data_IF_604367904026
#
_entry.id   IF_604367904026
#
_cell.length_a   1.000
_cell.length_b   1.000
_cell.length_c   1.000
_cell.angle_alpha   90.00
_cell.angle_beta   90.00
_cell.angle_gamma   90.00
#
_symmetry.space_group_name_H-M   'P 1'
#
loop_
_entity.id
_entity.type
_entity.pdbx_description
1 polymer ?
#
# COMPACT_ATOMS: atom_id res chain seq x y z
N UNK A 1 36.70 -5.84 19.55
CA UNK A 1 35.64 -6.24 19.26
C UNK A 1 35.17 -5.94 18.30
N UNK A 2 35.27 -5.72 16.99
CA UNK A 2 34.76 -5.34 15.83
C UNK A 2 33.90 -5.87 14.88
N UNK A 3 33.62 -7.33 16.04
CA UNK A 3 32.49 -8.46 15.03
C UNK A 3 31.35 -8.60 15.51
N UNK A 4 31.00 -8.24 16.74
CA UNK A 4 29.89 -8.04 17.18
C UNK A 4 28.70 -6.90 16.92
N UNK A 5 29.71 -5.31 16.81
CA UNK A 5 28.93 -4.25 15.83
C UNK A 5 28.70 -4.94 14.16
N UNK A 6 29.39 -5.55 13.75
CA UNK A 6 28.78 -5.83 12.42
C UNK A 6 27.45 -6.64 12.40
N UNK A 7 27.30 -7.92 13.19
CA UNK A 7 26.08 -8.55 13.75
C UNK A 7 24.72 -8.01 13.56
N UNK A 8 24.86 -6.74 14.17
CA UNK A 8 23.55 -6.04 15.04
C UNK A 8 23.18 -5.21 13.64
N UNK A 9 24.22 -4.28 13.12
CA UNK A 9 24.38 -3.48 11.73
C UNK A 9 23.14 -4.17 10.80
N UNK A 10 24.03 -5.51 10.58
CA UNK A 10 22.84 -6.71 9.33
C UNK A 10 21.77 -7.09 9.54
N UNK A 11 21.37 -7.12 11.33
CA UNK A 11 19.87 -7.70 11.62
C UNK A 11 19.16 -6.59 11.03
N UNK A 12 19.88 -5.24 11.11
CA UNK A 12 18.69 -3.88 10.76
C UNK A 12 18.26 -3.77 9.84
N UNK A 13 19.40 -4.25 8.51
CA UNK A 13 19.19 -4.16 7.36
C UNK A 13 18.77 -4.97 6.52
N UNK A 14 18.24 -5.97 7.34
CA UNK A 14 17.39 -7.04 6.77
C UNK A 14 15.69 -7.14 6.93
N UNK A 15 15.55 -5.78 7.55
CA UNK A 15 14.19 -6.39 8.22
C UNK A 15 13.16 -5.71 6.51
N UNK A 16 11.98 -6.14 6.29
CA UNK A 16 10.90 -5.26 5.56
C UNK A 16 9.49 -5.49 6.35
N UNK A 17 8.80 -4.57 5.41
CA UNK A 17 7.25 -4.95 5.76
C UNK A 17 6.76 -5.20 4.11
N UNK A 18 5.47 -5.36 4.19
CA UNK A 18 4.85 -6.01 2.77
C UNK A 18 3.73 -5.16 3.17
N UNK A 19 2.91 -4.63 1.84
CA UNK A 19 2.07 -4.47 1.91
C UNK A 19 1.07 -5.08 1.15
N UNK A 20 -0.42 -5.16 1.46
CA UNK A 20 -1.23 -5.76 1.29
C UNK A 20 -1.34 -7.30 0.32
N UNK A 21 -0.32 -8.26 1.13
CA UNK A 21 -0.09 -9.87 0.35
C UNK A 21 -1.20 -10.07 0.31
N UNK A 22 -1.23 -10.64 -1.21
CA UNK A 22 -2.29 -11.22 -1.69
C UNK A 22 -2.43 -13.00 -1.55
N UNK A 23 -1.29 -13.44 -1.38
CA UNK A 23 -1.05 -14.66 -1.16
C UNK A 23 0.67 -14.64 -0.20
N UNK A 24 0.96 -15.71 0.07
CA UNK A 24 1.90 -15.71 1.14
C UNK A 24 3.28 -16.56 0.13
N UNK A 25 3.24 -17.43 -0.39
CA UNK A 25 4.18 -18.46 -0.89
C UNK A 25 5.36 -17.82 -1.86
N UNK A 26 4.38 -16.44 -2.83
CA UNK A 26 5.42 -15.75 -3.60
C UNK A 26 6.45 -14.88 -3.09
N UNK A 27 5.83 -14.18 -2.01
CA UNK A 27 6.90 -13.75 -0.64
C UNK A 27 7.48 -14.28 0.36
N UNK A 28 7.21 -15.69 0.36
CA UNK A 28 8.19 -16.25 1.45
C UNK A 28 9.48 -16.47 0.78
N UNK A 29 9.23 -17.04 -0.66
CA UNK A 29 10.26 -17.23 -1.66
C UNK A 29 10.87 -16.52 -1.78
N UNK A 30 10.54 -15.04 -2.01
CA UNK A 30 11.28 -13.96 -2.22
C UNK A 30 12.39 -13.55 -1.25
N UNK A 31 11.81 -13.54 -0.13
CA UNK A 31 12.35 -13.15 1.32
C UNK A 31 13.25 -14.18 1.87
N UNK A 32 12.89 -15.37 1.58
CA UNK A 32 13.99 -16.53 1.90
C UNK A 32 15.43 -16.37 1.42
N UNK A 33 15.18 -15.77 -0.39
CA UNK A 33 15.84 -16.59 -1.58
C UNK A 33 17.29 -15.23 -1.01
N UNK A 34 16.58 -14.28 -0.19
CA UNK A 34 16.94 -12.96 0.31
C UNK A 34 17.94 -12.76 1.32
N UNK A 35 17.25 -13.87 2.37
CA UNK A 35 18.02 -13.49 3.54
C UNK A 35 17.04 -12.29 3.99
N UNK A 36 16.00 -12.12 4.27
CA UNK A 36 15.28 -10.77 4.54
C UNK A 36 14.52 -11.66 5.71
N UNK A 37 14.26 -10.62 7.10
CA UNK A 37 13.41 -11.22 7.46
C UNK A 37 11.69 -10.10 7.62
N UNK A 38 10.88 -11.12 7.65
CA UNK A 38 9.97 -9.69 7.42
C UNK A 38 9.32 -9.89 8.73
N UNK A 39 9.06 -8.08 8.98
CA UNK A 39 8.83 -7.67 9.96
C UNK A 39 7.64 -7.33 10.69
N UNK A 40 6.57 -6.46 9.55
CA UNK A 40 5.51 -6.35 9.54
C UNK A 40 4.59 -6.23 8.18
N UNK A 41 3.68 -6.59 8.05
CA UNK A 41 2.58 -6.73 7.42
C UNK A 41 1.65 -5.54 7.57
N UNK A 42 1.52 -4.61 6.03
CA UNK A 42 0.70 -3.67 6.29
C UNK A 42 -0.41 -3.09 5.67
N UNK A 43 -1.66 -3.04 5.94
CA UNK A 43 -2.96 -3.52 5.20
C UNK A 43 -3.68 -2.11 5.03
N UNK A 44 -3.92 -2.11 3.57
CA UNK A 44 -4.45 -0.65 3.57
C UNK A 44 -6.21 -0.81 3.51
N UNK A 45 -6.75 -2.20 3.27
CA UNK A 45 -8.29 -2.44 3.59
C UNK A 45 -8.16 -4.16 3.59
N UNK A 46 -9.36 -4.19 3.99
CA UNK A 46 -10.12 -5.53 4.30
C UNK A 46 -10.09 -6.72 3.32
N UNK A 47 -10.37 -5.79 1.98
CA UNK A 47 -10.61 -7.17 0.63
C UNK A 47 -9.51 -8.26 0.94
N UNK A 48 -9.87 -9.41 0.31
CA UNK A 48 -9.12 -11.16 0.30
C UNK A 48 -8.01 -10.96 -0.84
N UNK A 49 -7.84 -10.15 -1.33
CA UNK A 49 -6.61 -9.83 -2.06
C UNK A 49 -5.71 -9.22 -1.43
N UNK A 50 -5.86 -8.20 -0.66
CA UNK A 50 -4.83 -7.78 0.29
C UNK A 50 -4.49 -8.09 1.54
N UNK A 51 -5.29 -9.18 1.95
CA UNK A 51 -5.05 -9.95 3.44
C UNK A 51 -4.95 -11.43 3.19
N UNK A 52 -5.09 -11.97 2.04
CA UNK A 52 -5.22 -13.31 1.98
C UNK A 52 -3.74 -14.14 2.43
N UNK A 53 -2.57 -13.32 2.40
CA UNK A 53 -1.43 -13.97 3.01
C UNK A 53 -0.93 -13.92 4.30
N UNK A 54 -1.70 -13.05 4.86
CA UNK A 54 -1.68 -12.46 6.28
C UNK A 54 -1.05 -13.34 6.98
N UNK A 55 -2.19 -14.77 7.43
CA UNK A 55 -2.29 -16.10 8.65
C UNK A 55 -0.78 -15.98 7.98
N UNK A 56 -0.36 -16.79 6.99
CA UNK A 56 0.57 -17.79 6.83
C UNK A 56 2.45 -16.99 6.56
N UNK A 57 2.34 -15.52 6.31
CA UNK A 57 3.43 -14.51 6.33
C UNK A 57 3.64 -14.64 8.06
N UNK A 58 2.37 -14.78 9.18
CA UNK A 58 2.85 -14.33 10.79
C UNK A 58 3.20 -15.50 10.61
N UNK A 59 2.18 -16.63 10.71
CA UNK A 59 2.99 -18.01 11.05
C UNK A 59 4.40 -18.37 10.75
N UNK A 60 5.00 -17.99 9.56
CA UNK A 60 6.02 -18.33 8.89
C UNK A 60 7.37 -17.36 9.67
N UNK A 61 7.15 -16.20 9.78
CA UNK A 61 7.96 -15.26 9.95
C UNK A 61 7.93 -14.26 11.41
N UNK A 62 6.67 -14.92 12.21
CA UNK A 62 6.37 -14.23 13.17
C UNK A 62 5.68 -12.82 13.39
N UNK A 63 5.62 -12.31 11.84
CA UNK A 63 5.29 -10.71 11.51
C UNK A 63 4.15 -10.39 12.08
N UNK A 64 3.87 -9.20 12.89
CA UNK A 64 3.16 -8.13 13.16
C UNK A 64 2.05 -7.78 11.81
N UNK A 65 0.97 -7.69 12.10
CA UNK A 65 0.16 -7.14 10.71
C UNK A 65 -0.88 -5.79 11.75
N UNK A 66 -0.36 -4.62 10.87
CA UNK A 66 -0.52 -3.46 11.11
C UNK A 66 -2.27 -3.06 10.01
N UNK A 67 -2.88 -2.44 10.27
CA UNK A 67 -4.09 -2.36 9.75
C UNK A 67 -4.96 -1.11 10.55
N UNK A 68 -6.21 -0.52 9.85
CA UNK A 68 -6.85 0.20 10.37
C UNK A 68 -8.13 0.45 11.59
N UNK A 69 -8.12 0.64 12.69
CA UNK A 69 -8.97 0.43 13.69
C UNK A 69 -10.39 0.45 13.44
N UNK A 70 -10.96 0.72 12.62
CA UNK A 70 -12.44 0.49 11.89
C UNK A 70 -12.56 -0.72 11.40
N UNK A 71 -11.23 -1.28 10.70
CA UNK A 71 -11.28 -2.40 9.39
C UNK A 71 -10.66 -3.54 10.96
N UNK A 72 -10.96 -3.42 11.98
CA UNK A 72 -10.02 -4.30 12.46
C UNK A 72 -10.24 -5.63 12.65
N UNK A 73 -12.04 -5.63 12.87
CA UNK A 73 -12.49 -7.42 12.73
C UNK A 73 -12.85 -7.70 11.39
N UNK A 74 -12.08 -7.42 10.17
CA UNK A 74 -12.51 -7.61 8.75
C UNK A 74 -10.81 -7.80 8.41
N UNK A 75 -9.56 -7.78 9.19
CA UNK A 75 -8.17 -8.00 9.08
C UNK A 75 -7.83 -9.13 9.56
N UNK A 76 -7.85 -10.16 9.02
CA UNK A 76 -7.22 -11.57 9.84
C UNK A 76 -5.68 -10.92 10.62
N UNK A 77 -5.51 -11.80 11.54
CA UNK A 77 -4.41 -11.62 12.29
C UNK A 77 -4.33 -10.31 12.63
N UNK A 78 -4.84 -9.59 13.13
CA UNK A 78 -4.17 -7.93 13.04
C UNK A 78 -3.97 -7.06 14.65
N UNK A 79 -2.46 -7.03 14.95
CA UNK A 79 -2.12 -7.11 16.26
C UNK A 79 -1.50 -4.97 16.67
N UNK A 80 -1.74 -4.21 15.27
CA UNK A 80 -1.27 -2.75 15.86
C UNK A 80 -2.76 -2.22 15.01
N UNK A 81 -3.55 -1.41 15.24
CA UNK A 81 -4.49 -0.82 14.92
C UNK A 81 -4.45 0.98 14.99
N UNK A 82 -4.40 1.53 13.32
CA UNK A 82 -4.07 2.46 13.36
C UNK A 82 -5.02 3.71 13.62
N UNK A 83 -5.35 5.18 13.46
CA UNK A 83 -6.14 5.96 13.34
C UNK A 83 -5.57 6.77 12.15
N UNK A 84 -6.55 7.50 12.01
CA UNK A 84 -6.37 8.70 10.59
C UNK A 84 -5.24 9.76 11.85
N UNK A 85 -4.60 10.73 10.18
CA UNK A 85 -3.50 11.39 10.74
C UNK A 85 -2.41 11.18 11.77
N UNK A 86 -2.65 9.40 12.02
CA UNK A 86 -1.24 8.97 12.96
C UNK A 86 -0.40 8.58 12.39
N UNK A 87 0.90 8.98 12.83
CA UNK A 87 2.13 8.58 12.86
C UNK A 87 2.64 7.41 13.04
N UNK A 88 2.84 6.50 12.28
CA UNK A 88 2.87 5.55 12.79
C UNK A 88 4.52 4.80 13.28
N UNK A 89 5.40 4.43 13.91
CA UNK A 89 6.84 4.61 13.73
C UNK A 89 7.18 2.91 14.52
N UNK A 90 7.65 2.20 13.14
CA UNK A 90 8.01 0.90 14.19
C UNK A 90 9.21 0.64 13.55
N UNK A 91 10.62 0.48 14.32
CA UNK A 91 12.06 0.17 14.04
C UNK A 91 12.54 1.24 12.88
N UNK A 92 12.99 0.82 11.48
CA UNK A 92 13.19 1.72 10.51
C UNK A 92 12.10 2.17 9.78
N UNK A 93 10.87 2.14 10.01
CA UNK A 93 9.54 2.10 9.12
C UNK A 93 9.17 3.38 9.53
N UNK A 94 8.77 4.70 9.50
CA UNK A 94 7.69 5.74 9.31
C UNK A 94 6.79 6.14 8.80
N UNK A 95 5.22 6.13 9.09
CA UNK A 95 4.20 6.73 8.12
C UNK A 95 3.71 6.98 8.67
N UNK A 96 2.51 8.45 7.96
CA UNK A 96 1.65 9.03 8.10
C UNK A 96 0.40 8.36 7.50
N UNK A 97 -0.43 7.96 8.50
CA UNK A 97 -1.81 7.47 7.87
C UNK A 97 -2.52 8.07 7.79
N UNK A 98 -3.58 8.17 6.12
CA UNK A 98 -4.21 9.02 6.11
C UNK A 98 -5.42 8.13 5.72
N UNK A 99 -6.84 8.20 6.13
CA UNK A 99 -7.94 7.88 6.08
C UNK A 99 -8.61 8.54 4.78
N UNK A 100 -8.95 7.65 3.91
CA UNK A 100 -9.09 7.31 2.31
C UNK A 100 -10.80 6.51 2.40
N UNK A 101 -11.39 6.49 3.09
CA UNK A 101 -12.81 5.94 2.63
C UNK A 101 -12.79 6.17 0.97
N UNK A 102 -14.22 5.38 0.79
CA UNK A 102 -14.88 5.02 -0.61
C UNK A 102 -14.79 3.80 -1.27
N UNK A 103 -13.97 2.82 -2.11
CA UNK A 103 -13.47 2.05 -2.27
C UNK A 103 -14.31 0.97 -0.99
N UNK A 104 -13.77 0.82 0.22
CA UNK A 104 -14.04 0.55 1.30
C UNK A 104 -13.94 1.77 2.29
N UNK A 105 -15.03 1.43 3.50
CA UNK A 105 -15.15 2.77 5.02
C UNK A 105 -13.53 2.45 5.21
N UNK A 106 -13.12 1.16 6.04
CA UNK A 106 -11.71 1.68 6.29
C UNK A 106 -10.33 1.50 5.94
N UNK A 107 -10.43 1.96 4.34
CA UNK A 107 -9.00 2.13 3.53
C UNK A 107 -8.46 2.88 4.24
N UNK A 108 -7.24 2.63 4.19
CA UNK A 108 -6.22 3.61 4.84
C UNK A 108 -5.20 3.98 3.45
N UNK A 109 -4.48 4.70 3.43
CA UNK A 109 -3.15 5.07 2.70
C UNK A 109 -1.88 5.14 3.77
N UNK A 110 -0.95 4.42 3.56
CA UNK A 110 0.48 4.51 4.28
C UNK A 110 1.52 5.41 3.28
N UNK A 111 1.56 7.24 4.04
CA UNK A 111 2.27 7.96 3.21
C UNK A 111 3.81 7.53 4.14
N UNK A 112 4.95 7.18 3.69
CA UNK A 112 6.28 6.93 3.93
C UNK A 112 6.78 8.25 3.25
N UNK A 113 6.23 9.28 4.20
CA UNK A 113 6.86 10.71 3.72
C UNK A 113 8.25 11.08 3.15
N UNK A 114 9.00 10.35 4.47
CA UNK A 114 10.80 10.54 4.49
C UNK A 114 10.91 9.92 2.96
N UNK A 115 11.06 8.72 2.71
CA UNK A 115 11.38 7.91 1.40
C UNK A 115 10.32 8.91 0.53
N UNK A 116 9.40 9.18 0.40
CA UNK A 116 8.69 9.87 -0.46
C UNK A 116 7.72 8.83 -1.45
N UNK A 117 7.32 7.69 -0.78
CA UNK A 117 6.64 6.83 -1.27
C UNK A 117 4.88 6.86 -0.27
N UNK A 118 4.34 6.38 -1.30
CA UNK A 118 2.53 6.18 -1.01
C UNK A 118 1.64 5.06 -1.19
N UNK A 119 1.28 4.14 -0.44
CA UNK A 119 0.38 2.81 -0.91
C UNK A 119 -0.39 3.43 -0.72
N UNK A 120 -1.62 3.24 -1.58
CA UNK A 120 -2.79 3.42 -1.90
C UNK A 120 -3.78 2.86 -2.36
N UNK A 121 -3.32 1.59 -1.78
CA UNK A 121 -4.20 0.46 -1.75
C UNK A 121 -5.11 0.67 -3.31
N UNK A 122 -6.56 0.61 -2.98
CA UNK A 122 -7.53 0.30 -3.91
C UNK A 122 -8.13 1.75 -4.40
N UNK A 123 -7.70 3.08 -3.32
CA UNK A 123 -8.68 3.99 -3.43
C UNK A 123 -7.70 5.20 -4.95
N UNK A 124 -6.54 4.57 -4.86
CA UNK A 124 -5.86 5.45 -6.11
C UNK A 124 -4.92 4.62 -7.44
N UNK A 125 -5.51 4.63 -8.59
CA UNK A 125 -4.50 3.47 -9.71
C UNK A 125 -4.11 4.99 -10.78
N UNK A 126 -2.96 4.06 -11.40
CA UNK A 126 -2.57 4.93 -12.83
C UNK A 126 -4.18 5.03 -13.48
N UNK A 127 -4.19 6.46 -13.94
CA UNK A 127 -5.38 6.91 -14.70
C UNK A 127 -6.46 6.46 -14.57
N UNK A 128 -6.54 6.69 -12.96
CA UNK A 128 -8.09 6.11 -12.11
C UNK A 128 -8.39 6.01 -10.72
N UNK A 129 -9.18 5.16 -10.18
CA UNK A 129 -9.64 5.14 -9.00
C UNK A 129 -10.31 3.75 -8.75
N UNK A 130 -10.04 3.21 -7.56
CA UNK A 130 -11.19 2.07 -7.21
C UNK A 130 -12.69 2.38 -7.54
N UNK A 131 -13.00 0.86 -8.07
CA UNK A 131 -14.70 1.15 -7.61
C UNK A 131 -15.10 1.29 -5.88
N UNK A 132 -16.79 1.90 -5.91
CA UNK A 132 -17.09 2.49 -5.05
C UNK A 132 -17.95 1.34 -4.18
N UNK A 133 -17.37 0.18 -2.81
CA UNK A 133 -18.14 -0.63 -2.75
C UNK A 133 -19.04 -0.16 -1.40
N UNK A 134 -18.69 0.27 -0.30
CA UNK A 134 -19.02 0.92 0.72
C UNK A 134 -19.23 2.33 1.21
N UNK A 135 -18.04 3.21 0.48
CA UNK A 135 -18.35 4.64 0.90
C UNK A 135 -19.38 5.39 -0.38
N UNK A 136 -19.47 6.73 -0.46
CA UNK A 136 -20.08 7.34 -1.39
C UNK A 136 -19.18 7.88 -2.70
N UNK A 137 -19.60 8.62 -3.31
CA UNK A 137 -18.64 9.70 -4.87
C UNK A 137 -18.12 10.85 -3.82
N UNK A 138 -18.48 11.23 -2.75
CA UNK A 138 -17.65 12.44 -2.26
C UNK A 138 -16.87 11.81 -1.62
N UNK A 139 -17.09 11.14 -0.22
CA UNK A 139 -16.04 10.42 0.04
C UNK A 139 -15.10 10.12 -0.45
N UNK A 140 -14.86 9.41 -1.53
CA UNK A 140 -13.95 9.11 -3.01
C UNK A 140 -13.50 10.28 -3.51
N UNK A 141 -13.75 11.56 -3.54
CA UNK A 141 -14.01 12.60 -3.95
C UNK A 141 -12.32 13.21 -3.22
N UNK A 142 -12.83 13.11 -1.98
CA UNK A 142 -12.17 13.86 -0.66
C UNK A 142 -11.23 13.02 -0.71
N UNK A 143 -10.97 11.74 -0.64
CA UNK A 143 -9.93 10.71 -0.69
C UNK A 143 -9.17 11.01 -1.67
N UNK A 144 -9.14 11.04 -2.74
CA UNK A 144 -8.15 11.60 -4.15
C UNK A 144 -7.68 12.39 -3.54
N UNK A 145 -8.43 14.07 -3.38
CA UNK A 145 -8.21 15.57 -3.04
C UNK A 145 -6.63 14.90 -2.01
N UNK A 146 -6.83 14.40 -0.68
CA UNK A 146 -6.08 13.69 0.11
C UNK A 146 -5.16 13.43 -0.66
N UNK A 147 -4.82 12.60 -1.38
CA UNK A 147 -3.53 11.54 -2.01
C UNK A 147 -3.19 12.67 -3.07
N UNK A 148 -4.20 13.47 -3.60
CA UNK A 148 -3.29 14.78 -4.24
C UNK A 148 -2.73 15.69 -3.99
N UNK A 149 -2.80 16.31 -2.82
CA UNK A 149 -2.07 17.14 -2.15
C UNK A 149 -0.68 16.95 -1.19
N UNK A 150 -0.47 15.64 -1.46
CA UNK A 150 0.79 14.87 -1.45
C UNK A 150 2.14 15.29 -2.35
N UNK A 151 3.14 15.73 -1.97
CA UNK A 151 4.15 16.42 -2.40
C UNK A 151 4.34 15.32 -3.75
N UNK A 152 4.33 16.88 -5.23
CA UNK A 152 4.64 15.80 -6.59
C UNK A 152 5.38 14.68 -6.79
N UNK A 153 6.55 15.03 -6.14
CA UNK A 153 7.56 13.81 -5.79
C UNK A 153 7.14 12.63 -5.59
N UNK A 154 6.20 12.23 -4.32
CA UNK A 154 5.90 10.83 -4.25
C UNK A 154 5.24 9.97 -4.98
N UNK A 155 5.96 9.23 -4.86
CA UNK A 155 6.10 7.73 -5.66
C UNK A 155 4.58 6.86 -5.47
N UNK A 156 3.92 7.02 -5.76
CA UNK A 156 2.66 5.69 -5.93
C UNK A 156 2.91 4.55 -6.01
N UNK A 157 1.94 3.89 -4.94
CA UNK A 157 2.12 2.29 -5.42
C UNK A 157 0.68 1.72 -4.82
N UNK A 158 0.14 1.49 -6.42
CA UNK A 158 -1.57 0.83 -6.07
C UNK A 158 -1.56 -0.37 -5.55
N UNK A 159 -2.37 -0.66 -5.50
CA UNK A 159 -3.10 -2.38 -5.28
C UNK A 159 -2.73 -3.14 -6.70
N UNK A 160 -3.82 -2.75 -7.67
CA UNK A 160 -3.70 -3.24 -9.22
C UNK A 160 -2.95 -2.14 -10.60
N UNK A 161 -2.69 -3.27 -11.25
CA UNK A 161 -2.36 -2.63 -12.52
C UNK A 161 -3.81 -2.25 -13.64
N UNK A 162 -4.04 -1.58 -13.43
CA UNK A 162 -5.63 -1.06 -14.30
C UNK A 162 -5.15 -0.12 -15.74
N UNK A 163 -3.78 0.30 -15.63
CA UNK A 163 -3.12 1.62 -16.54
C UNK A 163 -3.65 1.21 -18.09
N UNK A 164 -3.72 0.45 -18.96
CA UNK A 164 -4.31 0.07 -19.71
C UNK A 164 -5.77 0.12 -20.12
N UNK A 165 -6.52 -0.48 -19.23
CA UNK A 165 -7.80 0.05 -18.96
C UNK A 165 -9.03 1.21 -18.95
N UNK A 166 -8.02 1.13 -17.95
CA UNK A 166 -8.43 2.98 -17.13
C UNK A 166 -7.94 3.83 -18.56
N UNK A 167 -6.88 3.70 -19.00
CA UNK A 167 -6.41 4.49 -20.53
C UNK A 167 -7.67 4.91 -21.35
N UNK A 168 -8.15 4.00 -21.72
CA UNK A 168 -9.76 3.46 -22.55
C UNK A 168 -10.85 4.54 -22.10
N UNK A 169 -11.01 4.62 -20.93
CA UNK A 169 -12.14 5.51 -20.43
C UNK A 169 -11.56 6.94 -20.61
N UNK A 170 -10.20 7.61 -19.96
CA UNK A 170 -9.47 8.52 -19.78
C UNK A 170 -9.63 9.42 -21.34
N UNK A 171 -9.34 8.30 -22.55
CA UNK A 171 -8.83 9.00 -23.61
C UNK A 171 -10.41 9.25 -24.43
N UNK A 172 -11.70 8.65 -23.93
CA UNK A 172 -13.01 8.78 -24.19
C UNK A 172 -13.81 10.15 -23.86
N UNK A 173 -13.06 10.74 -22.82
CA UNK A 173 -13.44 12.37 -21.92
C UNK A 173 -12.45 12.81 -22.19
N UNK A 174 -11.46 12.83 -22.59
CA UNK A 174 -10.06 14.01 -22.89
C UNK A 174 -9.08 13.82 -23.94
N UNK A 175 -9.84 14.09 -25.31
CA UNK A 175 -9.34 13.02 -26.21
C UNK A 175 -8.02 13.99 -26.85
N UNK A 176 -8.40 15.49 -26.15
CA UNK A 176 -7.03 16.35 -27.07
C UNK A 176 -5.89 16.34 -25.89
N UNK A 177 -5.76 15.56 -24.75
CA UNK A 177 -4.96 15.75 -23.62
C UNK A 177 -3.62 15.15 -24.27
N UNK A 178 -2.80 15.55 -24.96
CA UNK A 178 -1.25 15.64 -25.31
C UNK A 178 -0.65 14.64 -24.58
N UNK A 179 -0.58 14.67 -22.75
CA UNK A 179 0.05 14.36 -22.17
C UNK A 179 -0.30 12.93 -21.78
N UNK A 180 -2.13 12.55 -21.69
CA UNK A 180 -2.63 11.20 -21.81
C UNK A 180 -2.00 10.55 -23.07
N UNK A 181 -2.13 11.05 -24.20
CA UNK A 181 -1.80 10.76 -25.33
C UNK A 181 -0.42 9.94 -25.36
N UNK A 182 0.55 10.36 -24.94
CA UNK A 182 2.30 10.52 -24.85
C UNK A 182 2.24 9.29 -23.90
N UNK A 183 1.47 9.19 -22.67
CA UNK A 183 1.42 7.99 -21.58
C UNK A 183 0.67 6.69 -21.95
N UNK A 184 -0.71 6.62 -22.68
CA UNK A 184 -0.48 5.91 -23.51
C UNK A 184 0.22 4.87 -24.83
N UNK A 185 0.87 5.88 -25.43
CA UNK A 185 1.72 5.76 -26.05
C UNK A 185 3.06 4.29 -25.32
N UNK A 186 3.50 4.96 -24.10
CA UNK A 186 4.24 4.64 -23.25
C UNK A 186 3.93 2.98 -22.58
N UNK A 187 2.73 3.04 -22.39
CA UNK A 187 2.01 1.88 -21.54
C UNK A 187 1.75 0.71 -22.86
N UNK A 188 2.00 1.26 -23.94
CA UNK A 188 1.22 -0.07 -25.55
C UNK A 188 2.89 -0.78 -26.08
N UNK A 189 4.15 -0.46 -25.49
CA UNK A 189 5.42 -0.61 -25.42
C UNK A 189 5.38 -1.89 -24.70
#
# INVERSE_FOLDING_TARGET
>A
DKSRSRGLGDVYKRQACVVDPSEAEPIINYLKNKDINLKYILNTHHHFDHIGGNEDLKKEFGSIVVGFKKDSERIPGIDIFLEDDQIWEADNFKAKIIHVPGHTTGHICFNFFQEKLAFTGDTLFSLGCGRIFEGTYEQMYESLNKIKSLPKETKIYCGHEYTLSNSKFCIKNDPDNQNLQKKIKQIKK
#
